data_IF_230885286877
#
_entry.id   IF_230885286877
#
_cell.length_a   1.000
_cell.length_b   1.000
_cell.length_c   1.000
_cell.angle_alpha   90.00
_cell.angle_beta   90.00
_cell.angle_gamma   90.00
#
_symmetry.space_group_name_H-M   'P 1'
#
loop_
_entity.id
_entity.type
_entity.pdbx_description
1 polymer ?
#
# COMPACT_ATOMS: atom_id res chain seq x y z
N UNK A 1 -6.19 42.05 19.86
CA UNK A 1 -6.77 40.76 18.64
C UNK A 1 -7.10 39.79 19.15
N UNK A 2 -7.88 39.36 19.43
CA UNK A 2 -8.22 37.94 19.51
C UNK A 2 -8.22 37.05 18.21
N UNK A 3 -7.46 35.62 18.29
CA UNK A 3 -7.31 34.84 17.48
C UNK A 3 -8.46 34.20 17.00
N UNK A 4 -8.77 34.38 15.14
CA UNK A 4 -10.14 33.92 14.74
C UNK A 4 -10.03 32.62 14.46
N UNK A 5 -10.49 31.73 15.46
CA UNK A 5 -10.65 30.75 15.09
C UNK A 5 -11.32 29.76 13.51
N UNK A 6 -10.30 29.28 13.03
CA UNK A 6 -10.70 28.95 11.34
C UNK A 6 -11.43 27.46 11.30
N UNK A 7 -12.95 27.87 11.67
CA UNK A 7 -13.59 26.65 11.42
C UNK A 7 -13.41 25.69 9.97
N UNK A 8 -12.42 25.19 10.29
CA UNK A 8 -12.57 23.95 8.87
C UNK A 8 -13.81 23.44 8.54
N UNK A 9 -14.70 24.17 7.59
CA UNK A 9 -15.82 23.44 6.80
C UNK A 9 -15.57 22.14 6.92
N UNK A 10 -15.78 21.24 7.18
CA UNK A 10 -16.15 20.05 7.01
C UNK A 10 -16.67 19.38 5.73
N UNK A 11 -16.00 19.25 4.47
CA UNK A 11 -16.86 19.17 3.21
C UNK A 11 -17.62 18.21 2.96
N UNK A 12 -19.20 18.70 2.90
CA UNK A 12 -20.46 17.54 2.71
C UNK A 12 -19.51 16.42 1.49
N UNK A 13 -18.86 15.28 1.68
CA UNK A 13 -18.74 14.40 0.66
C UNK A 13 -19.90 13.76 0.29
N UNK A 14 -20.42 13.48 -1.24
CA UNK A 14 -21.64 12.50 -1.45
C UNK A 14 -21.48 11.18 -1.05
N UNK A 15 -22.00 10.41 -0.90
CA UNK A 15 -21.81 8.93 -1.57
C UNK A 15 -20.91 8.82 -2.94
N UNK A 16 -21.34 9.17 -3.77
CA UNK A 16 -20.93 9.52 -5.37
C UNK A 16 -19.31 9.55 -5.86
N UNK A 17 -19.08 10.54 -4.75
CA UNK A 17 -17.76 11.37 -4.45
C UNK A 17 -16.99 10.36 -3.41
N UNK A 18 -17.74 9.53 -2.55
CA UNK A 18 -17.01 8.35 -2.08
C UNK A 18 -16.52 7.28 -2.89
N UNK A 19 -17.42 7.46 -3.46
CA UNK A 19 -17.21 5.77 -4.92
C UNK A 19 -16.14 6.29 -6.00
N UNK A 20 -16.01 8.12 -5.97
CA UNK A 20 -15.33 7.99 -7.23
C UNK A 20 -13.78 7.94 -6.54
N UNK A 21 -13.78 8.18 -5.83
CA UNK A 21 -12.28 8.27 -4.38
C UNK A 21 -12.17 6.96 -4.69
N UNK A 22 -12.90 6.14 -4.24
CA UNK A 22 -12.64 4.83 -4.05
C UNK A 22 -11.79 4.00 -5.27
N UNK A 23 -12.70 4.55 -6.65
CA UNK A 23 -12.28 3.74 -7.58
C UNK A 23 -10.82 4.37 -8.14
N UNK A 24 -11.01 5.99 -7.81
CA UNK A 24 -9.18 6.56 -8.15
C UNK A 24 -8.54 5.57 -7.05
N UNK A 25 -8.62 5.15 -5.78
CA UNK A 25 -7.64 4.53 -5.13
C UNK A 25 -6.98 3.22 -5.95
N UNK A 26 -7.88 2.91 -6.27
CA UNK A 26 -7.72 1.09 -6.94
C UNK A 26 -7.21 1.48 -8.33
N UNK A 27 -7.64 2.40 -8.22
CA UNK A 27 -6.65 2.80 -10.15
C UNK A 27 -5.33 2.99 -9.77
N UNK A 28 -4.92 3.97 -8.77
CA UNK A 28 -3.80 4.32 -8.31
C UNK A 28 -2.82 3.15 -8.06
N UNK A 29 -3.01 2.06 -7.13
CA UNK A 29 -2.60 0.84 -6.81
C UNK A 29 -2.22 -0.39 -7.47
N UNK A 30 -3.39 -0.31 -8.49
CA UNK A 30 -3.09 -1.22 -9.95
C UNK A 30 -2.09 -0.80 -10.92
N UNK A 31 -2.05 0.74 -11.33
CA UNK A 31 -1.12 1.06 -12.20
C UNK A 31 0.00 1.47 -12.05
N UNK A 32 0.66 0.72 -12.78
CA UNK A 32 2.46 1.28 -12.06
C UNK A 32 2.76 2.76 -12.89
N UNK A 33 3.33 3.06 -11.51
CA UNK A 33 3.94 4.45 -11.75
C UNK A 33 2.98 5.68 -11.70
N UNK A 34 1.76 5.17 -10.82
CA UNK A 34 0.85 6.29 -10.76
C UNK A 34 0.73 6.59 -9.22
N UNK A 35 1.19 5.92 -8.38
CA UNK A 35 1.57 6.02 -6.59
C UNK A 35 2.36 6.70 -6.78
N UNK A 36 2.51 7.98 -5.95
CA UNK A 36 3.08 8.56 -5.18
C UNK A 36 3.92 8.82 -3.82
N UNK A 37 4.91 8.56 -3.71
CA UNK A 37 5.40 8.50 -2.24
C UNK A 37 5.50 9.74 -1.65
N UNK A 38 4.33 10.31 -0.34
CA UNK A 38 4.67 11.26 0.56
C UNK A 38 6.13 11.46 1.45
N UNK A 39 6.41 10.26 1.46
CA UNK A 39 8.12 10.38 2.43
C UNK A 39 9.06 10.06 1.28
N UNK A 40 10.29 10.72 1.48
CA UNK A 40 11.30 10.04 0.58
C UNK A 40 11.53 9.07 0.85
N UNK A 41 12.01 7.87 0.19
CA UNK A 41 12.68 6.79 0.32
C UNK A 41 13.55 6.58 1.50
N UNK A 42 13.52 5.41 1.90
CA UNK A 42 14.75 5.33 3.20
C UNK A 42 15.89 5.36 2.55
N UNK A 43 16.01 4.74 1.14
CA UNK A 43 17.44 4.42 0.99
C UNK A 43 18.22 5.55 0.18
N UNK A 44 17.48 6.93 0.60
CA UNK A 44 17.81 7.73 -0.44
C UNK A 44 19.85 8.37 -0.02
N UNK A 45 19.67 8.47 1.22
CA UNK A 45 21.26 8.98 1.93
C UNK A 45 21.88 7.70 1.81
N UNK A 46 21.85 6.76 0.86
CA UNK A 46 22.83 5.64 0.92
C UNK A 46 23.63 5.96 -0.03
N UNK A 47 24.75 6.15 -0.14
CA UNK A 47 26.12 6.78 -1.27
C UNK A 47 25.76 5.46 -2.34
N UNK A 48 25.49 6.08 -3.73
CA UNK A 48 25.38 5.98 -5.05
C UNK A 48 25.81 5.20 -5.01
N UNK A 49 27.41 5.01 -5.23
CA UNK A 49 28.61 3.98 -5.39
C UNK A 49 28.19 2.65 -4.75
N UNK A 50 27.47 2.37 -3.66
CA UNK A 50 26.82 1.19 -3.01
C UNK A 50 26.11 0.39 -2.92
N UNK A 51 25.19 0.92 -4.06
CA UNK A 51 23.95 0.90 -4.49
C UNK A 51 23.85 0.77 -5.96
N UNK A 52 24.69 1.01 -6.69
CA UNK A 52 24.58 0.99 -8.33
C UNK A 52 24.48 -0.54 -8.95
N UNK A 53 23.08 -0.14 -9.22
CA UNK A 53 22.51 -1.46 -9.94
C UNK A 53 23.41 -1.54 -11.84
N UNK A 54 24.05 -0.87 -12.06
CA UNK A 54 24.78 -0.85 -13.27
C UNK A 54 25.94 -1.70 -12.80
N UNK A 55 26.59 -1.77 -11.50
CA UNK A 55 27.50 -3.08 -11.41
C UNK A 55 26.74 -4.44 -10.92
N UNK A 56 25.74 -5.24 -10.74
CA UNK A 56 25.09 -5.70 -10.77
C UNK A 56 25.56 -6.62 -12.10
N UNK A 57 26.06 -8.26 -11.99
CA UNK A 57 25.55 -9.00 -13.66
C UNK A 57 23.83 -9.47 -13.87
N UNK A 58 23.42 -9.19 -14.90
CA UNK A 58 22.29 -9.63 -15.12
C UNK A 58 21.89 -10.80 -14.65
N UNK A 59 22.18 -11.84 -14.22
CA UNK A 59 21.67 -12.54 -13.40
C UNK A 59 21.22 -12.31 -12.29
N UNK A 60 21.99 -11.63 -11.30
CA UNK A 60 21.14 -11.17 -10.19
C UNK A 60 20.86 -9.85 -10.20
N UNK A 61 20.38 -8.70 -11.48
CA UNK A 61 19.76 -8.19 -11.50
C UNK A 61 18.09 -8.66 -11.34
N UNK A 62 18.52 -9.59 -12.52
CA UNK A 62 17.00 -10.84 -12.95
C UNK A 62 16.43 -11.09 -11.49
N UNK A 63 17.06 -11.52 -10.59
CA UNK A 63 17.06 -12.47 -9.73
C UNK A 63 16.29 -11.59 -8.26
N UNK A 64 16.88 -10.54 -8.64
CA UNK A 64 16.50 -9.01 -7.24
C UNK A 64 15.24 -8.56 -7.84
N UNK A 65 15.51 -8.44 -8.88
CA UNK A 65 14.22 -7.64 -9.74
C UNK A 65 12.90 -8.81 -10.02
N UNK A 66 12.59 -10.10 -9.26
CA UNK A 66 11.93 -11.08 -9.13
C UNK A 66 11.18 -10.77 -7.81
N UNK A 67 12.55 -10.94 -6.50
CA UNK A 67 12.26 -10.19 -5.27
C UNK A 67 11.33 -9.45 -4.72
N UNK A 68 11.76 -8.31 -5.70
CA UNK A 68 10.68 -7.10 -5.20
C UNK A 68 9.64 -6.81 -6.35
N UNK A 69 9.47 -7.68 -7.38
CA UNK A 69 8.38 -8.39 -7.79
C UNK A 69 7.04 -8.49 -6.65
N UNK A 70 7.58 -9.71 -5.78
CA UNK A 70 7.06 -10.00 -4.94
C UNK A 70 6.77 -8.70 -3.97
N UNK A 71 7.58 -8.17 -3.18
CA UNK A 71 7.62 -7.23 -2.46
C UNK A 71 6.20 -6.24 -3.03
N UNK A 72 6.92 -5.61 -4.25
CA UNK A 72 5.51 -5.04 -4.99
C UNK A 72 4.11 -5.64 -4.34
N UNK A 73 3.93 -6.60 -5.10
CA UNK A 73 2.58 -7.01 -4.91
C UNK A 73 1.95 -7.29 -3.23
N UNK A 74 3.02 -7.23 -2.70
CA UNK A 74 2.64 -7.46 -1.31
C UNK A 74 2.14 -5.82 -0.78
N UNK A 75 2.34 -5.06 -0.81
CA UNK A 75 1.93 -3.69 -1.38
C UNK A 75 0.74 -3.84 -1.28
N UNK A 76 0.29 -3.94 -2.87
CA UNK A 76 -0.73 -3.86 -3.38
C UNK A 76 -1.83 -5.03 -2.78
N UNK A 77 -1.21 -5.78 -2.04
CA UNK A 77 -2.34 -6.78 -1.33
C UNK A 77 -2.57 -6.56 -0.31
N UNK A 78 -1.72 -5.75 0.63
CA UNK A 78 -1.78 -4.90 1.96
C UNK A 78 -2.99 -4.26 1.63
N UNK A 79 -2.24 -2.88 0.73
CA UNK A 79 -3.45 -1.54 0.82
C UNK A 79 -4.55 -1.91 0.04
N UNK A 80 -4.96 -3.22 -0.68
CA UNK A 80 -6.14 -3.63 -0.95
C UNK A 80 -6.92 -4.24 0.35
N UNK A 81 -6.39 -4.92 0.61
CA UNK A 81 -6.78 -5.79 2.19
C UNK A 81 -7.32 -4.45 3.43
N UNK A 82 -6.43 -3.92 3.56
CA UNK A 82 -6.80 -2.41 4.51
C UNK A 82 -8.26 -1.64 3.90
N UNK A 83 -8.18 -1.33 2.48
CA UNK A 83 -9.32 -0.48 1.75
C UNK A 83 -10.73 -1.38 1.95
N UNK A 84 -10.33 -2.43 1.82
CA UNK A 84 -11.67 -4.06 2.19
C UNK A 84 -12.13 -3.82 3.35
N UNK A 85 -11.39 -4.24 4.43
CA UNK A 85 -12.12 -3.85 6.05
C UNK A 85 -12.11 -2.60 6.53
N UNK A 86 -11.35 -1.25 5.73
CA UNK A 86 -12.06 -0.08 6.17
C UNK A 86 -13.45 -0.06 5.74
N UNK A 87 -14.06 -0.72 4.87
CA UNK A 87 -15.17 -0.52 3.88
C UNK A 87 -15.95 -1.23 4.94
N UNK A 88 -15.94 -1.58 5.69
CA UNK A 88 -17.00 -2.78 6.20
C UNK A 88 -16.38 -2.80 7.66
N UNK A 89 -15.56 -2.19 8.46
CA UNK A 89 -15.55 -1.84 9.51
C UNK A 89 -16.58 -1.24 10.38
N UNK A 90 -17.16 -1.91 11.80
CA UNK A 90 -18.14 -1.87 12.51
C UNK A 90 -17.87 -0.61 13.15
N UNK A 91 -16.82 0.16 13.71
CA UNK A 91 -16.15 0.99 14.30
C UNK A 91 -15.60 2.34 13.56
N UNK A 92 -15.71 3.79 13.71
CA UNK A 92 -15.12 4.69 13.46
C UNK A 92 -14.04 4.57 13.64
N UNK A 93 -13.20 4.16 15.00
CA UNK A 93 -11.62 3.81 15.25
C UNK A 93 -11.21 2.98 13.90
N UNK A 94 -11.47 1.84 13.97
CA UNK A 94 -10.85 0.67 13.03
C UNK A 94 -11.06 1.19 11.63
N UNK A 95 -11.87 1.65 11.23
CA UNK A 95 -12.03 2.48 9.66
C UNK A 95 -11.12 3.36 9.53
N UNK A 96 -10.90 4.25 10.56
CA UNK A 96 -9.71 5.39 10.26
C UNK A 96 -8.23 4.45 10.23
N UNK A 97 -8.28 3.59 11.42
CA UNK A 97 -6.77 2.77 11.26
C UNK A 97 -6.30 2.52 9.80
N UNK A 98 -7.57 1.50 9.44
CA UNK A 98 -7.34 0.38 8.10
C UNK A 98 -7.28 1.80 7.08
N UNK A 99 -7.42 3.13 7.07
CA UNK A 99 -7.58 3.99 6.32
C UNK A 99 -6.10 4.36 5.90
N UNK A 100 -5.36 4.43 7.68
CA UNK A 100 -4.41 5.00 7.60
C UNK A 100 -3.18 4.72 7.77
N UNK A 101 -3.33 3.01 7.64
CA UNK A 101 -2.29 1.88 6.90
C UNK A 101 -2.49 1.70 5.88
N UNK A 102 -3.78 1.99 4.99
CA UNK A 102 -3.42 1.84 3.92
C UNK A 102 -3.18 3.12 2.91
N UNK A 103 -2.69 3.82 3.57
CA UNK A 103 -2.08 4.81 3.42
C UNK A 103 -0.70 4.74 4.04
N UNK A 104 -0.09 4.67 4.10
CA UNK A 104 1.44 4.12 4.55
C UNK A 104 1.58 3.29 3.56
N UNK A 105 1.15 2.56 3.54
CA UNK A 105 1.57 1.65 1.98
C UNK A 105 1.86 1.95 0.78
N UNK A 106 1.24 3.33 0.38
CA UNK A 106 1.31 4.15 -0.82
C UNK A 106 3.04 4.44 -0.66
N UNK A 107 3.39 4.93 0.10
CA UNK A 107 4.75 5.53 0.43
C UNK A 107 5.86 3.60 -0.32
N UNK A 108 5.18 2.49 0.28
CA UNK A 108 6.39 1.33 0.41
C UNK A 108 5.60 0.84 -0.79
N UNK A 109 4.74 0.90 -1.79
CA UNK A 109 4.49 0.43 -3.24
C UNK A 109 5.26 1.55 -4.24
N UNK A 110 5.45 2.62 -3.69
CA UNK A 110 5.86 3.75 -4.65
C UNK A 110 7.63 3.81 -4.53
N UNK A 111 8.54 3.49 -3.85
CA UNK A 111 9.47 2.35 -3.11
C UNK A 111 9.85 1.45 -3.92
N UNK A 112 9.02 0.75 -3.80
CA UNK A 112 8.83 -0.59 -4.76
C UNK A 112 9.16 -1.09 -6.36
N UNK A 113 8.46 0.10 -6.85
CA UNK A 113 7.87 0.62 -7.88
C UNK A 113 9.08 1.13 -8.56
N UNK A 114 9.75 2.27 -7.75
CA UNK A 114 11.41 3.07 -8.03
C UNK A 114 12.68 1.99 -8.14
N UNK A 115 12.35 1.26 -6.98
CA UNK A 115 13.66 -0.39 -7.26
C UNK A 115 13.87 -1.27 -8.27
N UNK A 116 12.34 -1.41 -8.40
CA UNK A 116 12.28 -2.10 -9.62
C UNK A 116 12.45 -1.66 -11.21
N UNK A 117 12.20 -0.01 -11.71
CA UNK A 117 12.21 0.86 -12.18
C UNK A 117 14.25 0.93 -12.74
N UNK A 118 15.22 1.06 -11.13
CA UNK A 118 16.20 1.04 -11.01
C UNK A 118 16.82 -0.36 -11.70
N UNK A 119 15.92 -1.49 -11.35
CA UNK A 119 16.58 -2.86 -11.82
C UNK A 119 16.21 -3.30 -13.10
N UNK A 120 15.48 -2.28 -13.94
CA UNK A 120 14.94 -2.36 -15.52
C UNK A 120 13.95 -3.64 -15.30
N UNK A 121 13.07 -3.78 -14.29
CA UNK A 121 12.10 -4.57 -14.57
C UNK A 121 10.84 -4.33 -14.23
N UNK A 122 9.72 -4.82 -13.64
CA UNK A 122 8.49 -4.33 -13.91
C UNK A 122 7.80 -5.25 -12.72
N UNK A 123 6.40 -4.10 -12.54
CA UNK A 123 5.38 -4.94 -11.59
C UNK A 123 4.70 -6.25 -12.25
N UNK A 124 3.68 -6.82 -11.20
CA UNK A 124 3.40 -8.23 -11.70
C UNK A 124 1.69 -7.84 -12.58
N UNK A 125 1.82 -8.83 -13.48
CA UNK A 125 0.56 -8.56 -14.27
C UNK A 125 -0.22 -8.88 -14.12
N UNK A 126 -0.05 -9.77 -12.55
CA UNK A 126 -1.26 -10.21 -11.80
C UNK A 126 -2.25 -9.44 -10.36
N UNK A 127 -1.64 -8.02 -10.26
CA UNK A 127 -2.20 -7.36 -9.25
C UNK A 127 -3.41 -7.11 -9.70
N UNK A 128 -3.91 -6.51 -10.54
CA UNK A 128 -5.43 -6.47 -10.58
C UNK A 128 -6.34 -7.55 -9.98
N UNK A 129 -5.72 -8.88 -10.32
CA UNK A 129 -6.59 -9.69 -9.34
C UNK A 129 -5.90 -10.28 -7.93
N UNK A 130 -4.74 -9.86 -7.76
CA UNK A 130 -4.43 -10.20 -6.24
C UNK A 130 -5.09 -8.94 -5.56
N UNK A 131 -4.91 -7.97 -5.80
CA UNK A 131 -5.68 -6.64 -5.11
C UNK A 131 -7.47 -6.76 -5.18
N UNK A 132 -8.14 -7.85 -6.00
CA UNK A 132 -9.30 -7.99 -6.21
C UNK A 132 -10.19 -8.70 -4.77
N UNK A 133 -8.81 -9.94 -4.72
CA UNK A 133 -9.03 -10.84 -3.85
C UNK A 133 -8.40 -10.56 -2.69
N UNK A 134 -7.25 -9.80 -2.22
CA UNK A 134 -6.97 -9.11 -1.10
C UNK A 134 -7.83 -8.20 -0.69
N UNK A 135 -8.92 -7.31 -1.50
CA UNK A 135 -9.95 -6.11 -1.19
C UNK A 135 -11.17 -7.32 -0.35
N UNK A 136 -11.37 -8.69 -1.50
CA UNK A 136 -12.97 -8.84 -0.93
C UNK A 136 -12.39 -9.98 0.26
N UNK A 137 -11.05 -10.36 0.68
CA UNK A 137 -10.69 -10.97 1.75
C UNK A 137 -10.73 -9.81 3.21
N UNK A 138 -10.48 -8.80 3.01
CA UNK A 138 -10.30 -7.61 3.92
C UNK A 138 -12.03 -7.27 4.37
N UNK A 139 -12.74 -6.63 3.08
CA UNK A 139 -14.14 -6.87 3.28
C UNK A 139 -14.55 -7.69 4.07
N UNK A 140 -14.64 -9.18 3.62
CA UNK A 140 -15.44 -10.17 4.72
C UNK A 140 -14.78 -10.02 6.05
N UNK A 141 -13.45 -9.95 6.77
CA UNK A 141 -12.52 -9.77 8.10
C UNK A 141 -13.56 -8.22 8.47
N UNK A 142 -13.56 -7.15 7.97
CA UNK A 142 -14.22 -6.22 8.29
C UNK A 142 -15.95 -6.29 8.94
N UNK A 143 -15.78 -7.29 7.72
CA UNK A 143 -18.07 -7.63 8.02
C UNK A 143 -17.83 -8.16 9.36
N UNK A 144 -17.35 -9.37 9.49
CA UNK A 144 -17.14 -10.54 10.41
C UNK A 144 -16.60 -9.52 11.97
N UNK A 145 -16.10 -8.43 11.97
CA UNK A 145 -15.80 -7.98 13.10
C UNK A 145 -14.29 -7.11 13.72
N UNK A 146 -14.39 -6.45 14.97
CA UNK A 146 -13.21 -5.97 14.74
C UNK A 146 -12.15 -6.66 15.44
N UNK A 147 -12.22 -8.02 16.10
CA UNK A 147 -11.22 -9.15 16.71
C UNK A 147 -10.72 -9.70 15.33
N UNK A 148 -11.68 -10.42 14.71
CA UNK A 148 -11.06 -10.75 13.50
C UNK A 148 -10.68 -10.53 12.09
N UNK A 149 -10.70 -9.07 12.31
CA UNK A 149 -9.67 -8.29 11.37
C UNK A 149 -8.67 -8.17 12.19
N UNK A 150 -8.50 -7.53 13.27
CA UNK A 150 -7.21 -7.10 14.03
C UNK A 150 -6.43 -8.63 14.23
N UNK A 151 -7.02 -9.74 14.24
CA UNK A 151 -6.40 -11.13 14.24
C UNK A 151 -5.77 -11.19 12.23
N UNK A 152 -6.69 -11.28 11.90
CA UNK A 152 -6.11 -11.35 10.60
C UNK A 152 -4.93 -10.50 10.12
N UNK A 153 -4.83 -8.89 10.39
CA UNK A 153 -3.64 -7.74 10.46
C UNK A 153 -1.94 -8.24 11.16
N UNK A 154 -2.53 -8.95 12.17
CA UNK A 154 -1.35 -9.49 13.12
C UNK A 154 -0.77 -10.74 12.97
N UNK A 155 -1.62 -11.60 12.39
CA UNK A 155 -1.15 -13.08 11.53
C UNK A 155 -0.66 -12.69 10.88
N UNK A 156 -0.83 -11.81 9.32
CA UNK A 156 -0.56 -11.29 8.22
C UNK A 156 0.99 -10.93 8.72
N UNK A 157 1.04 -9.61 9.39
CA UNK A 157 2.23 -9.05 10.61
C UNK A 157 3.55 -10.04 10.81
N UNK A 158 2.92 -11.37 11.56
CA UNK A 158 3.78 -12.01 12.14
C UNK A 158 4.19 -12.90 10.88
N UNK A 159 3.61 -13.31 9.68
CA UNK A 159 3.90 -13.84 8.53
C UNK A 159 5.47 -13.10 7.84
N UNK A 160 5.05 -11.55 7.40
CA UNK A 160 5.85 -10.68 7.05
C UNK A 160 7.10 -10.92 7.91
N UNK A 161 7.29 -10.86 9.02
CA UNK A 161 8.77 -10.62 10.27
C UNK A 161 9.16 -12.06 10.33
N UNK A 162 8.20 -13.36 10.01
CA UNK A 162 9.16 -14.25 9.84
C UNK A 162 10.09 -14.10 8.42
N UNK A 163 9.89 -13.57 7.40
CA UNK A 163 10.34 -13.28 6.42
C UNK A 163 11.97 -12.53 5.93
N UNK A 164 11.37 -11.81 7.25
CA UNK A 164 12.64 -11.01 7.51
C UNK A 164 13.39 -11.35 8.60
N UNK A 165 13.89 -12.72 9.00
CA UNK A 165 14.68 -12.86 9.70
C UNK A 165 15.44 -14.35 9.47
#
# INVERSE_FOLDING_TARGET
>A
MPPTTDKRQQRNISAIDQWVMGFDRVMRTISPGSTRSHRPSPAKDIPSSTAQPSALDAKTKRHIGGLMRINHTGEVCAQALYQGQALTAKTDTIKAAMQASAKEEEDHLAWCEERLSQLNSRPSYLNPLFYGLSFGMGAIAGAAGDKWSLGFVAATEDQVCQHLR
#
